data_IF_971159554923
#
_entry.id   IF_971159554923
#
_cell.length_a   1.000
_cell.length_b   1.000
_cell.length_c   1.000
_cell.angle_alpha   90.00
_cell.angle_beta   90.00
_cell.angle_gamma   90.00
#
_symmetry.space_group_name_H-M   'P 1'
#
loop_
_entity.id
_entity.type
_entity.pdbx_description
1 polymer ?
#
# COMPACT_ATOMS: atom_id res chain seq x y z
N UNK A 1 10.11 -2.34 -68.58
CA UNK A 1 10.96 -3.08 -67.32
C UNK A 1 11.59 -2.42 -66.26
N UNK A 2 12.82 -1.34 -66.53
CA UNK A 2 13.55 -0.92 -65.70
C UNK A 2 12.77 0.32 -65.14
N UNK A 3 11.88 0.50 -65.38
CA UNK A 3 11.19 1.87 -64.50
C UNK A 3 10.32 1.97 -63.46
N UNK A 4 9.76 0.51 -63.66
CA UNK A 4 8.46 -0.50 -62.16
C UNK A 4 9.61 -0.53 -61.37
N UNK A 5 10.64 -1.20 -61.36
CA UNK A 5 11.31 -1.53 -61.02
C UNK A 5 11.88 -0.61 -59.61
N UNK A 6 12.36 0.42 -60.12
CA UNK A 6 13.10 1.56 -59.93
C UNK A 6 12.11 2.46 -58.51
N UNK A 7 10.53 2.19 -59.08
CA UNK A 7 9.57 2.92 -58.10
C UNK A 7 9.03 1.67 -57.14
N UNK A 8 9.28 0.23 -57.42
CA UNK A 8 9.16 -0.40 -56.03
C UNK A 8 10.38 -0.63 -55.30
N UNK A 9 11.38 -0.65 -55.32
CA UNK A 9 12.19 -0.13 -54.70
C UNK A 9 12.05 1.37 -53.99
N UNK A 10 11.90 2.29 -54.24
CA UNK A 10 11.49 3.82 -53.48
C UNK A 10 10.40 3.71 -52.99
N UNK A 11 9.20 2.90 -52.87
CA UNK A 11 7.88 2.69 -52.55
C UNK A 11 8.44 1.97 -51.13
N UNK A 12 9.21 0.63 -51.25
CA UNK A 12 9.87 -0.54 -50.10
C UNK A 12 10.38 0.35 -48.85
N UNK A 13 11.31 1.65 -49.60
CA UNK A 13 12.39 2.36 -48.82
C UNK A 13 11.07 3.18 -48.12
N UNK A 14 10.16 3.94 -48.79
CA UNK A 14 9.62 4.79 -48.24
C UNK A 14 8.52 4.50 -47.02
N UNK A 15 8.15 3.20 -47.03
CA UNK A 15 6.90 2.22 -46.20
C UNK A 15 7.63 1.72 -45.27
N UNK A 16 8.82 1.37 -45.49
CA UNK A 16 9.71 0.68 -44.22
C UNK A 16 9.88 2.40 -43.07
N UNK A 17 10.67 3.22 -43.59
CA UNK A 17 10.98 4.71 -43.22
C UNK A 17 9.82 5.18 -42.23
N UNK A 18 8.82 4.61 -42.87
CA UNK A 18 7.37 5.26 -42.15
C UNK A 18 6.73 4.17 -41.15
N UNK A 19 6.99 3.09 -41.13
CA UNK A 19 6.67 1.70 -40.36
C UNK A 19 8.13 2.03 -38.94
N UNK A 20 9.04 2.61 -39.49
CA UNK A 20 10.21 2.50 -38.70
C UNK A 20 9.64 3.76 -37.40
N UNK A 21 9.31 4.72 -38.15
CA UNK A 21 9.03 6.02 -37.20
C UNK A 21 7.77 6.27 -36.67
N UNK A 22 6.47 5.15 -36.98
CA UNK A 22 5.55 4.48 -35.82
C UNK A 22 6.36 3.62 -34.88
N UNK A 23 6.99 2.72 -34.98
CA UNK A 23 7.54 2.05 -33.82
C UNK A 23 8.51 2.99 -32.97
N UNK A 24 9.05 4.19 -33.45
CA UNK A 24 9.84 4.85 -32.52
C UNK A 24 9.10 6.39 -31.68
N UNK A 25 7.91 6.15 -32.58
CA UNK A 25 6.99 7.06 -31.87
C UNK A 25 6.05 6.39 -30.74
N UNK A 26 5.62 5.29 -31.25
CA UNK A 26 4.93 3.80 -30.40
C UNK A 26 6.13 3.86 -28.89
N UNK A 27 6.00 4.81 -28.48
CA UNK A 27 6.50 4.96 -26.81
C UNK A 27 5.51 4.17 -25.86
N UNK A 28 5.30 2.91 -25.74
CA UNK A 28 4.41 2.56 -24.87
C UNK A 28 3.93 3.41 -23.85
N UNK A 29 4.85 4.11 -23.19
CA UNK A 29 4.34 4.50 -22.11
C UNK A 29 3.65 6.33 -21.82
N UNK A 30 2.99 6.97 -23.21
CA UNK A 30 2.40 7.76 -23.16
C UNK A 30 1.64 8.13 -23.43
N UNK A 31 0.68 7.45 -22.60
CA UNK A 31 -0.74 8.74 -22.19
C UNK A 31 -0.68 8.49 -20.63
N UNK A 32 0.23 8.84 -20.19
CA UNK A 32 0.71 9.93 -18.17
C UNK A 32 -0.15 10.90 -18.93
N UNK A 33 -1.12 10.97 -18.73
CA UNK A 33 -1.69 12.54 -18.94
C UNK A 33 -1.28 13.12 -17.28
N UNK A 34 -0.05 13.46 -16.83
CA UNK A 34 -0.09 14.24 -15.44
C UNK A 34 -0.57 15.13 -15.34
N UNK A 35 -1.57 14.62 -14.45
CA UNK A 35 -2.37 15.13 -13.99
C UNK A 35 -1.40 16.95 -13.78
N UNK A 36 -1.35 17.84 -14.05
CA UNK A 36 -0.75 19.35 -13.39
C UNK A 36 -2.61 19.89 -13.07
N UNK A 37 -2.03 19.37 -11.61
CA UNK A 37 -3.13 20.07 -10.44
C UNK A 37 -2.25 21.54 -10.10
N UNK A 38 -2.95 22.28 -10.37
CA UNK A 38 -2.87 23.38 -10.26
C UNK A 38 -3.12 23.92 -9.23
N UNK A 39 -3.78 23.01 -7.78
CA UNK A 39 -4.66 23.18 -6.87
C UNK A 39 -3.16 22.51 -5.68
N UNK A 40 -3.08 23.53 -4.22
CA UNK A 40 -2.47 22.53 -3.48
C UNK A 40 -3.02 21.97 -2.38
N UNK A 41 -4.10 21.42 -3.46
CA UNK A 41 -4.71 20.50 -2.30
C UNK A 41 -4.11 19.01 -2.42
N UNK A 42 -4.06 18.41 -1.47
CA UNK A 42 -3.85 16.83 -1.57
C UNK A 42 -4.64 16.08 -2.32
N UNK A 43 -4.36 15.06 -3.31
CA UNK A 43 -4.76 14.29 -3.78
C UNK A 43 -5.39 12.97 -2.89
N UNK A 44 -6.52 12.74 -2.94
CA UNK A 44 -6.84 11.55 -1.89
C UNK A 44 -7.46 10.30 -2.48
N UNK A 45 -7.52 9.11 -1.94
CA UNK A 45 -8.01 8.12 -2.28
C UNK A 45 -9.28 7.49 -1.26
N UNK A 46 -10.42 7.06 -1.09
CA UNK A 46 -11.40 6.97 0.04
C UNK A 46 -11.97 5.31 -0.06
N UNK A 47 -11.76 4.42 0.66
CA UNK A 47 -11.92 2.94 0.94
C UNK A 47 -13.10 2.90 2.28
N UNK A 48 -14.19 2.63 1.59
CA UNK A 48 -15.27 2.20 2.56
C UNK A 48 -15.16 0.38 2.90
N UNK A 49 -14.72 -0.04 3.96
CA UNK A 49 -14.94 -1.52 4.43
C UNK A 49 -16.23 -1.49 5.72
N UNK A 50 -17.07 -2.31 5.02
CA UNK A 50 -17.85 -2.62 7.07
C UNK A 50 -17.29 -3.96 7.02
N UNK A 51 -17.41 -3.64 8.78
CA UNK A 51 -17.36 -4.93 9.29
C UNK A 51 -18.14 -5.52 10.10
N UNK A 52 -18.21 -6.71 10.34
CA UNK A 52 -18.92 -7.58 11.18
C UNK A 52 -18.81 -7.15 12.52
N UNK A 53 -19.47 -7.06 13.74
CA UNK A 53 -19.85 -6.90 15.25
C UNK A 53 -19.38 -8.21 15.78
N UNK A 54 -18.44 -8.36 17.00
CA UNK A 54 -18.19 -9.55 17.68
C UNK A 54 -18.74 -9.30 18.95
N UNK A 55 -19.58 -10.11 19.37
CA UNK A 55 -19.73 -10.24 20.77
C UNK A 55 -18.55 -10.92 21.99
N UNK A 56 -18.89 -10.49 23.39
CA UNK A 56 -17.50 -10.43 24.02
C UNK A 56 -17.34 -12.35 24.23
N UNK A 57 -18.22 -13.24 23.82
CA UNK A 57 -18.37 -14.69 24.10
C UNK A 57 -17.82 -14.69 22.43
N UNK A 58 -18.03 -14.11 21.32
CA UNK A 58 -17.14 -14.90 20.06
C UNK A 58 -15.50 -14.03 20.28
N UNK A 59 -14.92 -12.92 20.52
CA UNK A 59 -14.39 -12.49 20.75
C UNK A 59 -13.20 -13.49 21.86
N UNK A 60 -13.62 -13.98 22.94
CA UNK A 60 -13.18 -15.28 23.26
C UNK A 60 -12.77 -16.25 22.52
N UNK A 61 -13.89 -16.70 21.74
CA UNK A 61 -13.98 -18.07 21.30
C UNK A 61 -12.44 -17.84 19.57
N UNK A 62 -12.85 -16.60 19.00
CA UNK A 62 -12.67 -16.58 17.64
C UNK A 62 -11.23 -15.78 17.38
N UNK A 63 -10.45 -15.55 18.72
CA UNK A 63 -9.15 -15.05 19.02
C UNK A 63 -7.96 -15.90 18.95
N UNK A 64 -6.90 -16.24 18.47
CA UNK A 64 -5.75 -17.03 19.11
C UNK A 64 -4.76 -16.72 20.25
N UNK A 65 -4.73 -15.24 20.57
CA UNK A 65 -4.31 -14.58 21.74
C UNK A 65 -4.88 -13.63 22.17
N UNK A 66 -4.91 -13.55 23.56
CA UNK A 66 -5.36 -12.64 24.23
C UNK A 66 -4.27 -11.74 25.43
N UNK A 67 -4.04 -10.44 25.43
CA UNK A 67 -3.11 -10.14 25.96
C UNK A 67 -3.42 -9.12 26.87
N UNK A 68 -2.93 -8.59 28.10
CA UNK A 68 -3.18 -7.24 28.72
C UNK A 68 -1.44 -7.03 28.41
N UNK A 69 -1.67 -5.53 27.86
CA UNK A 69 -0.01 -4.75 28.18
C UNK A 69 0.08 -3.63 28.30
N UNK A 70 0.80 -3.11 27.83
CA UNK A 70 1.47 -1.95 27.76
C UNK A 70 2.03 -1.48 26.44
N UNK A 71 2.05 0.10 25.61
CA UNK A 71 2.07 0.39 24.46
C UNK A 71 4.13 0.60 25.45
N UNK A 72 4.78 0.16 24.85
CA UNK A 72 6.81 0.36 24.91
C UNK A 72 6.50 1.26 24.14
N UNK A 73 6.50 1.14 22.60
CA UNK A 73 6.60 2.15 21.67
C UNK A 73 5.96 2.37 20.05
N UNK A 74 6.13 2.87 19.52
CA UNK A 74 5.38 3.55 18.50
C UNK A 74 6.29 3.31 17.14
N UNK A 75 6.21 2.82 16.53
CA UNK A 75 7.59 2.95 15.65
C UNK A 75 7.36 3.92 14.26
N UNK A 76 8.20 4.16 13.13
CA UNK A 76 7.92 5.07 12.44
C UNK A 76 6.81 4.33 11.39
N UNK A 77 6.16 4.96 10.58
CA UNK A 77 5.35 3.87 9.62
C UNK A 77 6.08 4.14 8.40
N UNK A 78 5.53 3.22 7.61
CA UNK A 78 6.44 2.82 6.56
C UNK A 78 5.78 2.04 5.21
N UNK A 79 6.00 1.94 4.30
CA UNK A 79 5.08 1.26 3.17
C UNK A 79 5.04 -0.50 3.19
N UNK A 80 4.33 -1.42 3.20
CA UNK A 80 4.05 -2.49 2.83
C UNK A 80 5.06 -3.13 2.55
N UNK A 81 5.77 -2.61 0.82
CA UNK A 81 6.83 -3.02 0.25
C UNK A 81 7.80 -3.68 1.21
N UNK A 82 8.49 -4.17 0.16
CA UNK A 82 9.75 -5.33 0.66
C UNK A 82 10.75 -4.31 0.80
N UNK A 83 10.73 -3.52 0.46
CA UNK A 83 11.83 -2.31 1.14
C UNK A 83 11.23 -0.75 1.85
N UNK A 84 10.04 -0.97 2.07
CA UNK A 84 9.19 0.24 3.03
C UNK A 84 9.30 1.40 2.52
N UNK A 85 9.54 1.20 1.29
CA UNK A 85 9.63 2.55 0.58
C UNK A 85 8.08 2.86 -0.13
N UNK A 86 7.32 4.06 -1.01
CA UNK A 86 6.62 3.77 -1.74
C UNK A 86 6.54 3.15 -2.89
N UNK A 87 5.48 2.70 -3.29
CA UNK A 87 5.64 1.74 -4.37
C UNK A 87 5.75 2.69 -6.00
N UNK A 88 6.71 1.67 -6.73
CA UNK A 88 6.46 2.39 -8.03
C UNK A 88 5.45 2.47 -8.64
N UNK A 89 4.09 3.19 -8.31
CA UNK A 89 3.43 2.90 -9.35
C UNK A 89 2.25 4.32 -8.98
N UNK A 90 1.50 4.42 -10.16
CA UNK A 90 0.66 5.73 -10.23
C UNK A 90 -0.49 5.66 -9.51
N UNK A 91 -0.62 6.58 -8.38
CA UNK A 91 -1.92 6.98 -7.39
C UNK A 91 -3.03 5.85 -7.73
N UNK A 92 -4.09 6.43 -9.02
CA UNK A 92 -5.21 5.85 -9.22
C UNK A 92 -4.69 4.23 -9.25
N UNK A 93 -3.37 3.43 -9.28
CA UNK A 93 -3.28 2.21 -9.42
C UNK A 93 -2.73 1.62 -7.63
N UNK A 94 -3.06 2.69 -7.17
CA UNK A 94 -2.65 1.62 -5.54
C UNK A 94 -4.04 1.07 -5.52
N UNK A 95 -3.47 -0.05 -4.75
CA UNK A 95 -4.82 -1.40 -4.26
C UNK A 95 -4.88 -1.34 -3.15
N UNK A 96 -5.63 -1.72 -2.12
CA UNK A 96 -5.75 -2.20 -0.94
C UNK A 96 -5.98 -4.13 -0.69
N UNK A 97 -5.23 -4.61 -0.08
CA UNK A 97 -4.47 -4.14 1.11
C UNK A 97 -2.58 -4.17 0.51
N UNK A 98 -2.43 -4.21 -0.76
CA UNK A 98 -1.26 -4.08 -1.05
C UNK A 98 -0.23 -3.05 -1.46
N UNK A 99 -1.04 -1.90 -0.93
CA UNK A 99 -0.39 -1.08 -1.17
C UNK A 99 -0.64 -0.05 0.28
N UNK A 100 -0.10 -0.40 1.24
CA UNK A 100 -0.67 0.21 2.71
C UNK A 100 0.70 1.09 2.93
N UNK A 101 0.54 2.17 3.98
CA UNK A 101 1.33 2.26 4.91
C UNK A 101 0.91 1.66 6.15
N UNK A 102 1.59 1.42 7.43
CA UNK A 102 1.11 0.63 8.68
C UNK A 102 2.45 1.36 9.49
N UNK A 103 1.85 1.28 11.13
CA UNK A 103 2.86 1.21 11.84
C UNK A 103 2.64 0.19 12.60
N UNK A 104 4.11 -0.25 13.10
CA UNK A 104 4.52 -1.38 14.39
C UNK A 104 4.44 -0.64 15.51
N UNK A 105 3.72 -1.44 16.56
CA UNK A 105 3.53 -0.75 17.91
C UNK A 105 3.62 -2.14 18.84
N UNK A 106 4.72 -1.40 19.51
CA UNK A 106 5.83 -2.65 20.66
C UNK A 106 5.00 -2.60 21.74
N UNK A 107 4.42 -3.76 21.92
CA UNK A 107 3.91 -3.92 23.26
C UNK A 107 4.55 -4.83 24.50
N UNK A 108 4.90 -3.98 25.29
CA UNK A 108 4.98 -4.88 26.44
C UNK A 108 4.45 -6.10 27.37
N UNK A 109 4.61 -7.10 27.35
CA UNK A 109 3.09 -8.07 27.73
C UNK A 109 3.01 -8.35 28.99
N UNK A 110 2.28 -7.43 30.14
CA UNK A 110 1.76 -7.66 31.17
C UNK A 110 1.63 -9.47 31.89
N UNK A 111 0.31 -9.84 30.57
CA UNK A 111 -0.21 -11.09 31.12
C UNK A 111 -1.01 -11.75 29.65
N UNK A 112 -0.90 -12.91 29.60
CA UNK A 112 -1.37 -14.05 28.31
C UNK A 112 -2.41 -14.33 29.11
N UNK A 113 -4.14 -14.12 28.32
CA UNK A 113 -4.91 -15.09 29.10
C UNK A 113 -5.29 -15.41 28.17
N UNK A 114 -5.15 -15.66 27.11
CA UNK A 114 -5.15 -17.12 26.37
C UNK A 114 -4.05 -17.61 25.16
N UNK A 115 -3.63 -18.80 24.78
CA UNK A 115 -2.59 -19.08 24.42
C UNK A 115 -1.40 -18.42 24.84
N UNK A 116 -0.32 -18.77 25.78
CA UNK A 116 0.30 -18.09 26.71
C UNK A 116 1.93 -18.67 25.71
N UNK A 117 2.58 -17.54 25.69
CA UNK A 117 3.76 -17.63 25.06
C UNK A 117 4.71 -17.16 26.19
N UNK A 118 6.32 -17.63 25.80
CA UNK A 118 7.41 -17.26 26.80
C UNK A 118 7.60 -15.46 26.34
N UNK A 119 7.09 -14.82 25.41
CA UNK A 119 7.84 -13.85 24.83
C UNK A 119 7.31 -12.81 25.45
N UNK A 120 8.13 -11.82 26.31
CA UNK A 120 7.59 -10.33 27.10
C UNK A 120 7.57 -9.21 25.80
N UNK A 121 7.31 -9.06 24.78
CA UNK A 121 7.04 -8.67 23.91
C UNK A 121 6.61 -8.39 22.63
N UNK A 122 5.58 -7.89 22.32
CA UNK A 122 4.73 -8.60 20.98
C UNK A 122 4.69 -7.17 20.27
N UNK A 123 4.40 -7.48 19.15
CA UNK A 123 4.45 -6.42 17.90
C UNK A 123 3.24 -6.35 17.16
N UNK A 124 2.17 -5.56 16.94
CA UNK A 124 0.92 -5.47 16.51
C UNK A 124 0.94 -4.25 15.24
N UNK A 125 0.94 -4.71 13.85
CA UNK A 125 0.77 -3.65 13.04
C UNK A 125 -0.61 -3.04 12.83
N UNK A 126 -0.33 -1.84 12.88
CA UNK A 126 -1.67 -0.79 12.65
C UNK A 126 -1.73 -0.62 11.32
N UNK A 127 -2.68 -0.65 10.49
CA UNK A 127 -2.79 0.53 8.99
C UNK A 127 -2.66 1.80 9.09
N UNK A 128 -2.45 2.38 8.84
CA UNK A 128 -2.13 4.44 8.77
C UNK A 128 -0.81 4.74 8.99
N UNK A 129 -0.79 6.35 9.24
CA UNK A 129 0.28 6.67 9.59
C UNK A 129 1.15 7.16 8.15
N UNK A 130 2.32 8.12 8.89
CA UNK A 130 2.58 8.89 7.50
C UNK A 130 4.35 8.47 7.19
N UNK A 131 4.13 8.08 6.02
CA UNK A 131 5.80 8.15 5.18
C UNK A 131 5.72 8.79 4.14
N UNK A 132 6.76 9.89 4.45
CA UNK A 132 7.03 10.74 3.42
C UNK A 132 5.70 12.11 3.35
N UNK A 133 5.79 12.16 2.13
CA UNK A 133 4.53 13.21 1.73
C UNK A 133 3.19 12.46 1.86
N UNK A 134 3.32 10.96 1.86
CA UNK A 134 1.89 10.29 2.07
C UNK A 134 1.60 10.23 3.57
N UNK A 135 -0.08 10.61 3.92
CA UNK A 135 -0.39 10.10 4.80
C UNK A 135 -2.02 9.28 4.97
N UNK A 136 -1.82 8.52 5.61
CA UNK A 136 -3.06 7.30 5.67
C UNK A 136 -3.19 7.48 7.20
N UNK A 137 -4.82 7.23 6.96
CA UNK A 137 -5.92 7.63 7.94
C UNK A 137 -7.32 6.13 8.03
N UNK A 138 -7.33 5.81 9.15
CA UNK A 138 -8.52 4.35 9.42
C UNK A 138 -9.02 5.04 10.54
N UNK A 139 -10.14 4.48 10.44
CA UNK A 139 -10.91 4.28 11.78
C UNK A 139 -11.36 2.92 12.05
N UNK A 140 -11.07 1.90 11.26
CA UNK A 140 -11.01 0.47 11.40
C UNK A 140 -10.29 0.09 12.47
N UNK A 141 -9.18 0.24 12.92
CA UNK A 141 -7.60 -0.15 13.45
C UNK A 141 -7.80 1.29 14.65
N UNK A 142 -7.41 0.81 15.69
CA UNK A 142 -6.85 1.88 17.18
C UNK A 142 -6.17 2.79 16.91
N UNK A 143 -5.99 3.36 17.45
CA UNK A 143 -5.03 4.65 18.18
C UNK A 143 -4.24 4.16 19.29
N UNK A 144 -3.22 4.14 19.20
CA UNK A 144 -1.95 4.02 20.57
C UNK A 144 -1.06 5.50 21.03
N UNK A 145 -1.41 5.25 22.46
CA UNK A 145 -0.23 6.24 22.90
C UNK A 145 0.57 5.60 23.53
N UNK A 146 1.92 6.12 23.43
CA UNK A 146 2.95 5.06 24.91
C UNK A 146 2.52 5.02 26.09
N UNK A 147 2.98 4.20 26.94
CA UNK A 147 2.67 4.14 28.00
C UNK A 147 1.18 3.40 28.82
N UNK A 148 -0.17 3.17 27.01
CA UNK A 148 -1.11 3.28 27.35
C UNK A 148 -1.23 1.97 27.82
N UNK A 149 -2.16 1.71 28.96
CA UNK A 149 -2.78 -0.23 28.85
C UNK A 149 -4.13 -0.41 27.95
N UNK A 150 -3.20 -1.69 27.63
CA UNK A 150 -4.23 -2.15 26.43
C UNK A 150 -4.61 -3.56 26.60
N UNK A 151 -6.20 -4.38 26.12
CA UNK A 151 -6.23 -5.43 26.06
C UNK A 151 -6.28 -5.60 24.63
N UNK A 152 -5.48 -6.74 24.01
CA UNK A 152 -5.61 -7.16 22.39
C UNK A 152 -5.82 -8.76 22.49
N UNK A 153 -6.90 -8.41 21.21
CA UNK A 153 -7.37 -9.74 20.67
C UNK A 153 -6.70 -10.03 19.51
N UNK A 154 -5.91 -11.29 19.29
CA UNK A 154 -4.76 -11.30 18.36
C UNK A 154 -5.42 -12.56 17.87
N UNK A 155 -5.39 -12.40 16.45
CA UNK A 155 -5.38 -13.67 15.70
C UNK A 155 -4.17 -14.30 14.93
#
# INVERSE_FOLDING_TARGET
MRKIIKYGIFLVGVLSLLILYALTLSDPSNYGTKLENNSNEPLGLNIYIDFIWYTHEELRDHFDTIVIGTVKEILLSRWNTADGKQPLKLLNKFEYPDDIIYTDIVISVDEYLKNPSSSGELIVRVTGGTAGDFRMTTDADPSFSTGEKVLLFLR
#
